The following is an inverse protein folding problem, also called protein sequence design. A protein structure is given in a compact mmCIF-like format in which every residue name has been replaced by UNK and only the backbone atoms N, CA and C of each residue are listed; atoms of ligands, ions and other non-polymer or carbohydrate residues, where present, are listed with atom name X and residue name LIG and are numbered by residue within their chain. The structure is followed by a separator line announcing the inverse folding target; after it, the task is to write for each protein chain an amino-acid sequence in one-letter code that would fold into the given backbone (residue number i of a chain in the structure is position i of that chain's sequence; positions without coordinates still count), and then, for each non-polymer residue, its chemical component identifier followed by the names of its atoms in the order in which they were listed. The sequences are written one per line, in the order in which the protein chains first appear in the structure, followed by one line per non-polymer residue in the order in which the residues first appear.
data_IF_217159668283
#
_entry.id   IF_217159668283
#
_cell.length_a   1.000
_cell.length_b   1.000
_cell.length_c   1.000
_cell.angle_alpha   90.00
_cell.angle_beta   90.00
_cell.angle_gamma   90.00
#
_symmetry.space_group_name_H-M   'P 1'
#
loop_
_entity.id
_entity.type
_entity.pdbx_description
1 polymer ?
#
# COMPACT_ATOMS: atom_id res chain seq x y z
N UNK A 1 8.03 28.86 -9.66
CA UNK A 1 7.33 29.44 -10.99
C UNK A 1 6.50 30.40 -10.41
N UNK A 2 5.85 31.78 -11.06
CA UNK A 2 5.30 32.60 -10.87
C UNK A 2 3.67 32.58 -11.07
N UNK A 3 2.64 32.34 -10.42
CA UNK A 3 1.30 32.87 -11.25
C UNK A 3 0.96 34.22 -10.50
N UNK A 4 0.19 34.61 -11.26
CA UNK A 4 -0.17 36.41 -11.40
C UNK A 4 -2.24 35.96 -11.30
N UNK A 5 -2.42 36.30 -10.13
CA UNK A 5 -3.82 35.64 -9.55
C UNK A 5 -4.61 37.18 -10.01
N UNK A 6 -6.06 37.05 -10.29
CA UNK A 6 -6.77 38.09 -11.02
C UNK A 6 -6.80 39.29 -10.50
N UNK A 7 -6.95 39.87 -9.08
CA UNK A 7 -6.86 41.00 -8.24
C UNK A 7 -5.21 41.45 -8.64
N UNK A 8 -4.40 40.76 -9.67
CA UNK A 8 -2.85 41.01 -10.21
C UNK A 8 -1.59 40.78 -8.77
N UNK A 9 -2.03 39.74 -8.02
CA UNK A 9 -1.08 39.77 -7.23
C UNK A 9 -0.31 38.64 -7.93
N UNK A 10 1.42 38.72 -7.15
CA UNK A 10 2.07 37.50 -7.86
C UNK A 10 2.16 36.08 -6.13
N UNK A 11 1.71 35.58 -7.16
CA UNK A 11 2.07 34.06 -6.00
C UNK A 11 3.23 33.33 -6.72
N UNK A 12 4.53 33.21 -5.60
CA UNK A 12 5.56 32.19 -5.71
C UNK A 12 4.79 30.82 -5.76
N UNK A 13 4.75 30.15 -6.74
CA UNK A 13 4.79 28.90 -6.30
C UNK A 13 6.82 27.89 -6.32
N UNK A 14 6.52 27.22 -5.24
CA UNK A 14 7.60 26.55 -4.64
C UNK A 14 7.26 25.27 -4.99
N UNK A 15 8.17 24.35 -5.30
CA UNK A 15 8.45 23.34 -5.46
C UNK A 15 7.64 22.38 -4.39
N UNK A 16 6.94 21.38 -5.06
CA UNK A 16 5.56 20.95 -4.08
C UNK A 16 4.87 21.77 -3.58
N UNK A 17 4.54 22.96 -4.24
CA UNK A 17 2.96 23.63 -3.85
C UNK A 17 1.77 23.00 -4.75
N UNK A 18 2.25 21.60 -5.22
CA UNK A 18 0.55 20.65 -5.49
C UNK A 18 0.17 21.22 -6.80
N UNK A 19 -0.87 20.68 -6.93
CA UNK A 19 -2.41 21.35 -8.00
C UNK A 19 -3.39 21.34 -7.11
N UNK A 20 -3.94 22.57 -7.90
CA UNK A 20 -5.75 22.62 -7.42
C UNK A 20 -6.52 21.53 -7.44
N UNK A 21 -7.23 21.65 -6.23
CA UNK A 21 -8.14 20.49 -6.55
C UNK A 21 -9.37 21.13 -7.02
N UNK A 22 -10.04 19.64 -8.29
CA UNK A 22 -10.89 20.02 -9.16
C UNK A 22 -10.33 21.00 -10.82
N UNK A 23 -9.08 21.00 -10.60
CA UNK A 23 -7.95 21.06 -11.91
C UNK A 23 -8.22 19.56 -12.76
N UNK A 24 -8.97 19.91 -13.52
CA UNK A 24 -8.60 19.02 -14.75
C UNK A 24 -7.86 18.35 -15.47
N UNK A 25 -6.76 18.75 -15.01
CA UNK A 25 -4.86 18.57 -15.60
C UNK A 25 -4.30 18.19 -14.14
N UNK A 26 -4.81 17.97 -13.14
CA UNK A 26 -4.21 17.44 -11.92
C UNK A 26 -3.73 16.15 -11.33
N UNK A 27 -4.92 15.50 -11.88
CA UNK A 27 -5.19 13.63 -11.75
C UNK A 27 -4.41 13.72 -12.92
N UNK A 28 -3.89 13.85 -14.13
CA UNK A 28 -2.86 13.51 -14.85
C UNK A 28 -1.48 13.83 -14.61
N UNK A 29 -1.51 14.87 -14.38
CA UNK A 29 -0.13 15.28 -13.70
C UNK A 29 0.51 14.50 -12.34
N UNK A 30 -0.49 14.28 -11.46
CA UNK A 30 0.07 13.66 -10.07
C UNK A 30 0.30 12.13 -10.80
N UNK A 31 -0.70 11.29 -11.54
CA UNK A 31 -0.41 9.75 -12.34
C UNK A 31 0.95 10.05 -12.78
N UNK A 32 1.40 11.13 -13.92
CA UNK A 32 2.73 10.79 -14.06
C UNK A 32 3.89 10.93 -13.54
N UNK A 33 3.51 11.38 -12.31
CA UNK A 33 5.05 11.72 -11.31
C UNK A 33 4.90 9.89 -10.21
N UNK A 34 3.66 9.97 -9.90
CA UNK A 34 3.14 8.76 -9.02
C UNK A 34 3.57 7.59 -9.48
N UNK A 35 2.91 7.24 -10.67
CA UNK A 35 3.32 5.89 -10.94
C UNK A 35 4.68 5.57 -11.51
N UNK A 36 5.43 5.98 -12.30
CA UNK A 36 7.01 5.45 -12.20
C UNK A 36 7.67 5.48 -11.24
N UNK A 37 6.76 6.61 -10.12
CA UNK A 37 8.07 6.34 -8.72
C UNK A 37 7.33 5.24 -8.13
N UNK A 38 6.37 4.41 -7.86
CA UNK A 38 5.62 3.53 -7.41
C UNK A 38 6.33 2.05 -7.93
N UNK A 39 6.20 2.29 -9.61
CA UNK A 39 6.91 1.18 -10.46
C UNK A 39 8.57 0.89 -10.27
N UNK A 40 9.21 2.05 -9.27
CA UNK A 40 10.68 1.87 -9.50
C UNK A 40 10.53 0.91 -7.59
N UNK A 41 9.56 2.06 -6.94
CA UNK A 41 9.32 1.35 -5.60
C UNK A 41 9.04 -0.43 -6.05
N UNK A 42 7.95 -1.01 -6.11
CA UNK A 42 7.84 -2.65 -6.51
C UNK A 42 9.04 -3.05 -7.21
N UNK A 43 10.08 -2.45 -7.99
CA UNK A 43 10.69 -3.03 -8.86
C UNK A 43 11.62 -3.62 -7.27
N UNK A 44 12.04 -2.47 -6.68
CA UNK A 44 13.20 -2.71 -5.31
C UNK A 44 12.41 -3.41 -4.27
N UNK A 45 11.29 -3.20 -4.11
CA UNK A 45 10.62 -4.71 -3.31
C UNK A 45 10.98 -5.68 -3.74
N UNK A 46 11.23 -6.35 -5.88
CA UNK A 46 10.94 -7.63 -5.72
C UNK A 46 12.25 -7.95 -5.32
N UNK A 47 13.61 -7.13 -5.63
CA UNK A 47 14.89 -6.92 -5.80
C UNK A 47 15.46 -7.69 -4.24
N UNK A 48 14.56 -7.55 -3.46
CA UNK A 48 14.79 -7.39 -1.69
C UNK A 48 14.33 -8.39 -1.21
N UNK A 49 13.46 -8.93 -1.91
CA UNK A 49 12.67 -10.23 -1.51
C UNK A 49 11.35 -10.22 -0.36
N UNK A 50 11.01 -8.59 -0.38
CA UNK A 50 10.44 -8.15 0.96
C UNK A 50 8.95 -8.08 0.94
N UNK A 51 7.80 -8.62 -0.62
CA UNK A 51 6.63 -8.86 -0.70
C UNK A 51 6.17 -10.22 -0.11
N UNK A 52 5.13 -10.34 -0.30
CA UNK A 52 4.27 -11.70 -0.56
C UNK A 52 4.67 -12.64 -1.17
N UNK A 53 5.03 -12.15 -2.33
CA UNK A 53 5.31 -13.20 -4.07
C UNK A 53 4.22 -13.52 -4.14
N UNK A 54 3.11 -13.06 -4.04
CA UNK A 54 1.45 -13.71 -4.72
C UNK A 54 1.65 -14.08 -6.24
N UNK A 55 0.89 -14.86 -6.64
CA UNK A 55 0.70 -15.73 -8.19
C UNK A 55 -0.61 -15.65 -8.33
N UNK A 56 -1.35 -14.77 -8.56
CA UNK A 56 -2.94 -14.44 -9.44
C UNK A 56 -2.64 -14.59 -11.01
N UNK A 57 -3.97 -15.23 -11.57
CA UNK A 57 -3.86 -15.35 -12.89
C UNK A 57 -5.16 -14.52 -12.96
N UNK A 58 -5.06 -13.53 -13.93
CA UNK A 58 -6.36 -12.22 -14.55
C UNK A 58 -6.76 -13.63 -15.47
N UNK A 59 -8.42 -13.63 -15.04
CA UNK A 59 -9.23 -14.37 -15.96
C UNK A 59 -9.17 -13.77 -17.56
N UNK A 60 -8.78 -12.42 -17.37
CA UNK A 60 -9.99 -11.33 -18.76
C UNK A 60 -8.46 -11.57 -19.87
N UNK A 61 -7.19 -11.37 -19.44
CA UNK A 61 -6.27 -11.52 -20.25
C UNK A 61 -5.30 -12.94 -20.11
N UNK A 62 -5.61 -14.09 -19.07
CA UNK A 62 -4.55 -14.94 -19.03
C UNK A 62 -3.47 -15.00 -18.45
N UNK A 63 -3.31 -13.36 -18.48
CA UNK A 63 -1.62 -13.29 -17.61
C UNK A 63 -1.47 -13.65 -15.71
N UNK A 64 -0.02 -14.21 -15.60
CA UNK A 64 0.28 -14.10 -14.30
C UNK A 64 0.61 -12.82 -13.68
N UNK A 65 -0.06 -12.40 -12.70
CA UNK A 65 0.84 -10.75 -11.75
C UNK A 65 0.81 -11.17 -10.55
N UNK A 66 1.77 -10.31 -9.90
CA UNK A 66 1.68 -10.71 -8.41
C UNK A 66 0.88 -9.38 -7.50
N UNK A 67 -0.12 -9.64 -7.10
CA UNK A 67 -1.02 -8.25 -6.05
C UNK A 67 -0.03 -7.97 -5.18
N UNK A 68 0.69 -8.21 -4.76
CA UNK A 68 1.23 -8.44 -3.36
C UNK A 68 1.50 -6.55 -3.42
N UNK A 69 1.78 -5.94 -4.23
CA UNK A 69 1.98 -4.39 -4.17
C UNK A 69 0.31 -4.28 -5.03
N UNK A 70 -0.55 -3.17 -4.23
CA UNK A 70 -1.45 -2.61 -5.09
C UNK A 70 -1.52 -1.36 -4.94
N UNK A 71 -1.90 -0.43 -6.20
CA UNK A 71 -2.71 1.26 -5.67
C UNK A 71 -3.80 1.45 -6.80
N UNK A 72 -4.27 2.18 -5.69
CA UNK A 72 -5.41 3.20 -6.16
C UNK A 72 -5.51 4.57 -5.99
N UNK A 73 -5.34 5.55 -6.84
CA UNK A 73 -4.88 7.16 -6.70
C UNK A 73 -3.77 7.32 -6.07
N UNK A 74 -4.12 7.86 -4.86
CA UNK A 74 -2.79 7.81 -4.01
C UNK A 74 -2.53 6.72 -2.87
N UNK A 75 -3.60 5.96 -2.61
CA UNK A 75 -3.57 4.95 -2.00
C UNK A 75 -2.45 3.99 -2.48
N UNK A 76 -1.65 3.21 -1.22
CA UNK A 76 -1.07 2.45 -1.58
C UNK A 76 -0.78 1.35 -0.29
N UNK A 77 -0.81 0.12 -1.09
CA UNK A 77 -0.76 -1.08 0.08
C UNK A 77 -0.13 -2.12 -0.64
N UNK A 78 0.87 -2.70 0.12
CA UNK A 78 1.69 -3.63 0.21
C UNK A 78 1.50 -4.60 0.95
N UNK A 79 1.45 -5.73 0.90
CA UNK A 79 1.32 -7.22 1.27
C UNK A 79 2.83 -7.62 1.49
N UNK A 80 3.13 -8.06 3.13
CA UNK A 80 4.49 -8.88 3.32
C UNK A 80 3.83 -10.27 4.15
N UNK A 81 5.12 -11.47 3.77
CA UNK A 81 4.96 -12.22 4.27
C UNK A 81 5.64 -12.36 6.07
N UNK A 82 5.41 -12.44 6.90
CA UNK A 82 6.18 -12.24 8.27
C UNK A 82 6.00 -13.10 9.05
N UNK A 83 7.17 -13.55 9.82
CA UNK A 83 7.31 -15.01 10.60
C UNK A 83 6.87 -15.01 12.11
N UNK A 84 6.86 -13.69 12.44
CA UNK A 84 6.92 -13.31 13.65
C UNK A 84 6.43 -11.45 13.79
N UNK A 85 6.03 -11.11 14.89
CA UNK A 85 6.26 -10.01 15.72
C UNK A 85 6.86 -8.88 15.14
N UNK A 86 8.80 -9.26 15.24
CA UNK A 86 9.66 -9.29 15.11
C UNK A 86 10.35 -8.67 13.61
N UNK A 87 9.89 -9.78 12.86
CA UNK A 87 10.02 -9.78 11.58
C UNK A 87 9.17 -8.72 11.01
N UNK A 88 7.67 -9.11 11.50
CA UNK A 88 7.20 -7.78 11.28
C UNK A 88 7.24 -6.25 11.21
N UNK A 89 7.81 -6.00 12.62
CA UNK A 89 8.38 -4.83 12.74
C UNK A 89 9.71 -4.34 11.94
N UNK A 90 10.96 -5.20 11.02
CA UNK A 90 11.60 -5.25 10.30
C UNK A 90 11.33 -5.21 9.29
N UNK A 91 10.25 -5.57 8.32
CA UNK A 91 9.59 -5.34 7.29
C UNK A 91 8.78 -4.18 6.86
N UNK A 92 8.48 -3.33 8.43
CA UNK A 92 7.50 -2.58 7.82
C UNK A 92 8.55 -1.18 7.90
N UNK A 93 9.66 -1.26 8.95
CA UNK A 93 10.82 -0.56 8.27
C UNK A 93 11.58 -0.48 7.50
N UNK A 94 11.91 -1.57 6.52
CA UNK A 94 12.18 -1.33 5.72
C UNK A 94 11.07 -1.05 4.32
N UNK A 95 9.48 -1.52 4.46
CA UNK A 95 9.11 -1.11 3.36
C UNK A 95 9.38 0.68 3.37
N UNK A 96 8.98 1.21 4.47
CA UNK A 96 8.80 2.81 4.86
C UNK A 96 9.90 3.24 4.14
N UNK A 97 10.77 3.03 4.20
CA UNK A 97 12.31 3.35 4.20
C UNK A 97 12.55 3.22 2.45
N UNK A 98 12.26 2.26 1.95
CA UNK A 98 12.02 1.87 0.42
C UNK A 98 11.15 2.65 0.13
N UNK A 99 9.67 2.89 0.89
CA UNK A 99 8.82 4.20 0.00
C UNK A 99 9.90 5.77 0.01
N UNK A 100 9.66 6.04 1.08
CA UNK A 100 10.45 7.37 1.58
C UNK A 100 11.79 8.18 0.35
N UNK A 101 12.74 6.63 0.59
CA UNK A 101 13.84 6.62 -0.47
C UNK A 101 13.10 6.90 -2.12
N UNK A 102 11.88 6.41 -2.44
CA UNK A 102 11.72 6.76 -4.16
C UNK A 102 10.50 7.90 -3.80
N UNK A 103 9.84 8.18 -2.87
CA UNK A 103 9.23 9.32 -3.23
C UNK A 103 9.46 10.83 -3.04
N UNK A 104 10.50 11.04 -1.74
CA UNK A 104 11.14 12.24 -1.54
C UNK A 104 11.58 12.92 -2.46
N UNK A 105 12.38 11.92 -3.46
CA UNK A 105 12.95 12.96 -4.79
C UNK A 105 12.33 13.57 -5.69
N UNK A 106 10.91 13.25 -5.87
CA UNK A 106 10.11 14.01 -6.45
C UNK A 106 9.03 14.65 -5.53
N UNK A 107 9.09 15.19 -4.40
CA UNK A 107 8.51 16.11 -3.58
C UNK A 107 7.25 15.70 -2.99
N UNK A 108 6.91 14.01 -3.30
CA UNK A 108 6.11 13.47 -2.76
C UNK A 108 6.29 13.07 -1.10
N UNK A 109 5.07 12.60 -0.29
CA UNK A 109 5.30 12.88 1.00
C UNK A 109 4.45 11.81 1.51
N UNK A 110 4.40 10.61 2.42
CA UNK A 110 3.58 9.43 3.14
C UNK A 110 2.77 10.65 4.42
N UNK A 111 1.83 10.08 4.22
CA UNK A 111 0.80 11.00 5.58
C UNK A 111 0.90 10.06 6.86
N UNK A 112 1.89 10.27 7.54
CA UNK A 112 1.62 9.22 8.55
C UNK A 112 1.03 9.14 9.48
N UNK A 113 -0.02 9.71 9.42
CA UNK A 113 -1.24 9.76 10.91
C UNK A 113 -2.47 8.86 9.78
N UNK A 114 -2.27 8.46 8.39
CA UNK A 114 -3.13 7.98 8.08
C UNK A 114 -2.40 6.54 7.42
N UNK A 115 -0.91 5.98 7.68
CA UNK A 115 -0.87 4.96 8.04
C UNK A 115 -0.98 3.91 8.75
N UNK A 116 -1.41 2.63 8.22
CA UNK A 116 -1.80 1.58 8.95
C UNK A 116 -1.02 0.27 8.69
N UNK A 117 -0.95 -0.47 9.90
CA UNK A 117 -0.65 -2.27 9.50
C UNK A 117 -1.76 -3.19 9.84
N UNK A 118 -1.93 -3.93 8.90
CA UNK A 118 -3.05 -4.81 9.08
C UNK A 118 -2.69 -6.01 8.78
N UNK A 119 -3.06 -5.87 9.96
CA UNK A 119 -2.48 -8.09 10.36
C UNK A 119 -3.21 -9.13 9.65
N UNK A 120 -2.84 -9.70 8.80
CA UNK A 120 -4.27 -11.06 8.33
C UNK A 120 -3.21 -12.33 8.47
N UNK A 121 -4.55 -13.46 9.15
CA UNK A 121 -4.52 -14.69 8.97
C UNK A 121 -4.50 -15.68 7.66
N UNK A 122 -3.82 -16.22 7.42
CA UNK A 122 -4.92 -17.53 6.53
C UNK A 122 -4.49 -18.77 6.15
N UNK A 123 -5.26 -19.72 6.00
CA UNK A 123 -5.20 -21.12 5.93
C UNK A 123 -6.25 -21.88 7.56
N UNK A 124 -6.35 -23.13 7.58
CA UNK A 124 -6.61 -23.79 8.56
C UNK A 124 -6.83 -23.60 10.10
N UNK A 125 -6.05 -22.48 10.46
CA UNK A 125 -5.51 -21.96 11.76
C UNK A 125 -5.74 -20.71 11.81
N UNK A 126 -5.77 -19.88 11.22
CA UNK A 126 -6.12 -18.41 11.38
C UNK A 126 -7.44 -17.83 12.28
N UNK A 127 -8.23 -18.45 12.34
CA UNK A 127 -9.03 -18.20 13.64
C UNK A 127 -8.35 -18.59 14.35
N UNK A 128 -7.82 -19.42 14.64
CA UNK A 128 -7.38 -19.83 16.21
C UNK A 128 -6.04 -18.60 16.59
N UNK A 129 -5.25 -18.61 15.58
CA UNK A 129 -4.24 -17.12 15.56
C UNK A 129 -4.99 -15.73 16.00
N UNK A 130 -6.30 -15.54 15.24
CA UNK A 130 -6.81 -14.30 15.72
C UNK A 130 -7.35 -13.97 17.15
N UNK A 131 -7.82 -15.33 17.31
CA UNK A 131 -8.54 -15.56 18.46
C UNK A 131 -6.97 -14.90 20.04
N UNK A 132 -6.19 -15.82 19.85
CA UNK A 132 -4.46 -15.96 20.59
C UNK A 132 -3.84 -14.41 20.30
N UNK A 133 -4.08 -13.84 19.36
CA UNK A 133 -3.67 -12.33 19.19
C UNK A 133 -4.44 -10.84 19.94
N UNK A 134 -5.54 -11.64 19.90
CA UNK A 134 -7.00 -10.78 20.67
C UNK A 134 -6.37 -10.60 22.17
N UNK A 135 -6.03 -12.30 22.71
CA UNK A 135 -5.99 -11.94 23.55
C UNK A 135 -4.39 -11.74 24.33
N UNK A 136 -3.38 -11.84 23.12
CA UNK A 136 -1.88 -11.74 23.69
C UNK A 136 -1.81 -9.64 23.46
N UNK A 137 -0.86 -9.42 24.38
CA UNK A 137 -0.64 -7.79 24.60
C UNK A 137 0.30 -7.74 23.65
N UNK A 138 1.08 -8.27 22.14
CA UNK A 138 1.55 -7.87 21.84
C UNK A 138 1.28 -7.26 20.28
N UNK A 139 0.03 -6.33 20.45
CA UNK A 139 -0.55 -5.33 19.70
C UNK A 139 -0.10 -4.09 19.82
N UNK A 140 0.89 -4.04 21.32
CA UNK A 140 1.16 -2.13 21.36
C UNK A 140 2.34 -1.74 20.77
N UNK A 141 3.26 -2.87 20.12
CA UNK A 141 4.35 -1.82 18.96
C UNK A 141 4.31 -1.69 18.03
N UNK A 142 3.63 -2.00 17.30
CA UNK A 142 2.97 -1.50 15.95
C UNK A 142 1.17 -1.50 15.97
N UNK A 143 0.70 0.03 16.05
CA UNK A 143 -0.46 0.85 15.70
C UNK A 143 -1.52 -0.78 15.13
N UNK A 144 -1.79 -1.90 14.81
CA UNK A 144 -2.64 -2.46 14.34
C UNK A 144 -4.29 -2.70 14.60
N UNK A 145 -4.82 -1.96 12.99
CA UNK A 145 -5.86 -1.59 13.59
C UNK A 145 -6.88 -3.15 13.07
N UNK A 146 -7.15 -3.77 14.07
CA UNK A 146 -7.96 -5.36 13.90
C UNK A 146 -9.25 -5.21 12.94
N UNK A 147 -9.75 -4.46 12.74
CA UNK A 147 -10.56 -4.07 11.82
C UNK A 147 -10.04 -4.78 10.38
N UNK A 148 -10.97 -5.48 9.73
CA UNK A 148 -10.47 -6.29 8.08
C UNK A 148 -11.18 -5.25 7.37
N UNK A 149 -10.91 -4.06 7.13
CA UNK A 149 -11.08 -3.40 5.48
C UNK A 149 -11.52 -4.46 4.75
N UNK A 150 -12.59 -5.03 4.09
CA UNK A 150 -12.76 -5.24 2.68
C UNK A 150 -12.82 -4.45 2.20
N UNK A 151 -11.40 -3.80 1.06
CA UNK A 151 -11.78 -3.36 -0.25
C UNK A 151 -11.66 -4.29 -1.19
N UNK A 152 -13.19 -4.69 -1.81
CA UNK A 152 -13.14 -5.51 -3.10
C UNK A 152 -12.83 -6.82 -3.70
N UNK A 153 -11.83 -7.72 -3.20
CA UNK A 153 -12.07 -9.04 -3.32
C UNK A 153 -13.34 -10.51 -2.69
N UNK A 154 -13.88 -10.64 -3.05
CA UNK A 154 -14.50 -11.98 -2.75
C UNK A 154 -13.53 -12.96 -3.08
N UNK A 155 -12.87 -14.00 -2.15
CA UNK A 155 -12.38 -14.90 -2.13
C UNK A 155 -13.56 -16.33 -2.56
N UNK A 156 -14.20 -16.30 -3.68
CA UNK A 156 -14.90 -17.56 -4.10
C UNK A 156 -14.05 -19.34 -3.72
N UNK A 157 -14.27 -19.27 -2.36
CA UNK A 157 -13.63 -20.60 -2.41
C UNK A 157 -14.98 -21.81 -2.50
N UNK A 158 -15.22 -22.20 -3.76
CA UNK A 158 -15.70 -23.40 -3.85
C UNK A 158 -15.09 -24.63 -3.60
N UNK A 159 -15.69 -24.41 -1.81
CA UNK A 159 -15.57 -25.93 -1.41
C UNK A 159 -16.47 -26.83 -1.51
N UNK A 160 -16.28 -27.45 -2.80
CA UNK A 160 -17.27 -28.79 -2.98
C UNK A 160 -16.97 -30.18 -1.69
N UNK A 161 -17.40 -29.94 -1.13
CA UNK A 161 -17.74 -30.69 0.07
C UNK A 161 -18.57 -31.82 -0.81
N UNK A 162 -17.38 -33.21 -1.30
CA UNK A 162 -18.20 -34.10 -1.14
C UNK A 162 -17.81 -34.75 -0.18
N UNK A 163 -19.12 -35.31 0.82
CA UNK A 163 -18.94 -36.21 1.44
C UNK A 163 -19.76 -37.56 0.61
N UNK A 164 -18.18 -37.88 1.19
CA UNK A 164 -18.75 -40.27 1.34
C UNK A 164 -18.56 -40.21 2.68
#
# INVERSE_FOLDING_TARGET
MTIRTQDDTNVQLAIGSGVLQGDSAAAEQFTAVFNPTVASYIAELSEEDITANLLLQDELTGDQIDPSTTTYADDLVTTATVQDAAHAVRQQQQLNTLLENNVQPVGLTSNNNKKQALASAHGRRAQQLYSSLLDSQVVQQIPFTTQTLYLGAQFHSTLQQKFD
#
